data_IF_114935527352
#
_entry.id   IF_114935527352
#
_cell.length_a   1.000
_cell.length_b   1.000
_cell.length_c   1.000
_cell.angle_alpha   90.00
_cell.angle_beta   90.00
_cell.angle_gamma   90.00
#
_symmetry.space_group_name_H-M   'P 1'
#
loop_
_entity.id
_entity.type
_entity.pdbx_description
1 polymer ?
#
# COMPACT_ATOMS: atom_id res chain seq x y z
N UNK A 1 6.41 8.24 -16.09
CA UNK A 1 6.73 7.06 -15.35
C UNK A 1 5.26 6.72 -14.87
N UNK A 2 5.04 5.69 -14.62
CA UNK A 2 3.92 5.56 -13.71
C UNK A 2 3.88 4.64 -12.47
N UNK A 3 3.25 5.47 -11.31
CA UNK A 3 3.38 4.83 -10.15
C UNK A 3 2.48 4.07 -9.79
N UNK A 4 2.51 3.10 -9.08
CA UNK A 4 1.44 2.37 -9.11
C UNK A 4 1.25 1.63 -7.15
N UNK A 5 0.79 2.36 -6.77
CA UNK A 5 0.48 1.66 -5.04
C UNK A 5 -0.75 0.80 -5.13
N UNK A 6 -0.63 -0.51 -4.88
CA UNK A 6 -1.17 -1.83 -4.32
C UNK A 6 -1.77 -1.36 -2.77
N UNK A 7 -3.46 -1.02 -2.91
CA UNK A 7 -3.70 -1.16 -1.64
C UNK A 7 -4.81 -1.84 -1.18
N UNK A 8 -4.66 -2.39 0.48
CA UNK A 8 -6.48 -2.90 0.82
C UNK A 8 -7.03 -2.08 1.46
N UNK A 9 -8.20 -1.81 0.99
CA UNK A 9 -9.09 -0.39 1.10
C UNK A 9 -7.71 0.85 1.17
N UNK A 10 -7.39 1.51 2.32
CA UNK A 10 -6.93 2.51 1.93
C UNK A 10 -5.45 2.26 2.85
N UNK A 11 -5.07 1.43 3.30
CA UNK A 11 -3.87 0.93 3.80
C UNK A 11 -3.28 0.00 2.56
N UNK A 12 -1.81 0.77 2.56
CA UNK A 12 -1.05 0.80 1.03
C UNK A 12 -0.79 -1.00 1.49
N UNK A 13 0.29 -1.75 0.68
CA UNK A 13 0.93 -2.77 0.89
C UNK A 13 2.27 -2.66 -0.42
N UNK A 14 1.91 -2.12 -1.07
CA UNK A 14 3.25 -2.23 -2.16
C UNK A 14 3.17 -1.27 -3.09
N UNK A 15 4.03 -1.08 -3.73
CA UNK A 15 4.44 0.53 -4.31
C UNK A 15 5.13 -0.28 -5.91
N UNK A 16 4.40 -0.15 -7.22
CA UNK A 16 4.97 -0.20 -8.28
C UNK A 16 5.55 0.73 -9.19
N UNK A 17 6.92 0.67 -9.90
CA UNK A 17 6.83 1.99 -10.52
C UNK A 17 7.21 1.53 -12.31
N UNK A 18 6.02 2.03 -12.84
CA UNK A 18 6.00 0.99 -14.15
C UNK A 18 7.05 2.40 -15.53
N UNK A 19 8.06 1.95 -15.93
CA UNK A 19 8.39 2.90 -17.35
C UNK A 19 8.61 1.70 -18.52
N UNK A 20 7.81 2.31 -19.90
CA UNK A 20 7.52 1.41 -20.88
C UNK A 20 7.56 -0.18 -20.41
N UNK A 21 8.38 -0.69 -20.79
CA UNK A 21 8.52 -2.40 -20.42
C UNK A 21 8.96 -2.84 -19.21
N UNK A 22 9.82 -1.84 -18.25
CA UNK A 22 10.51 -2.64 -17.05
C UNK A 22 9.65 -1.92 -16.33
N UNK A 23 9.70 -2.36 -14.89
CA UNK A 23 8.85 -2.14 -13.48
C UNK A 23 9.70 -2.36 -12.22
N UNK A 24 9.71 -1.98 -11.37
CA UNK A 24 10.17 -2.41 -10.15
C UNK A 24 8.71 -2.35 -9.38
N UNK A 25 9.35 -3.25 -8.24
CA UNK A 25 8.29 -3.48 -7.35
C UNK A 25 8.59 -3.44 -6.12
N UNK A 26 8.28 -2.74 -4.86
CA UNK A 26 8.85 -2.07 -3.64
C UNK A 26 7.97 -2.89 -2.63
N UNK A 27 7.90 -4.27 -1.59
CA UNK A 27 6.90 -3.94 -1.01
C UNK A 27 7.53 -3.34 0.37
N UNK A 28 5.91 -2.95 1.05
CA UNK A 28 5.87 -2.32 2.46
C UNK A 28 6.21 -2.92 3.52
N UNK A 29 6.68 -2.67 4.69
CA UNK A 29 7.28 -3.41 5.47
C UNK A 29 5.99 -4.48 6.60
N UNK A 30 6.54 -5.45 7.12
CA UNK A 30 5.34 -5.95 7.74
C UNK A 30 4.35 -5.40 8.77
N UNK A 31 4.04 -4.63 9.11
CA UNK A 31 3.46 -3.78 10.34
C UNK A 31 1.87 -3.05 9.18
N UNK A 32 2.45 -3.17 7.54
CA UNK A 32 1.06 -2.90 6.96
C UNK A 32 0.39 -3.82 6.56
N UNK A 33 1.11 -4.92 6.55
CA UNK A 33 0.06 -6.61 6.18
C UNK A 33 -0.60 -6.71 7.50
N UNK A 34 -0.05 -6.46 8.90
CA UNK A 34 -0.55 -7.18 10.37
C UNK A 34 -1.74 -5.91 10.49
N UNK A 35 -1.27 -4.54 9.52
CA UNK A 35 -2.40 -3.68 9.49
C UNK A 35 -3.73 -4.16 8.78
N UNK A 36 -3.48 -5.04 7.64
CA UNK A 36 -4.16 -5.34 6.36
C UNK A 36 -5.29 -6.37 7.58
N UNK A 37 -4.35 -7.42 8.09
CA UNK A 37 -5.36 -8.66 8.47
C UNK A 37 -5.97 -8.47 9.40
N UNK A 38 -5.46 -7.12 10.63
CA UNK A 38 -6.29 -6.72 11.88
C UNK A 38 -7.86 -6.30 11.09
N UNK A 39 -7.40 -5.88 10.47
CA UNK A 39 -8.32 -4.05 9.79
C UNK A 39 -9.39 -5.46 9.01
N UNK A 40 -9.25 -6.55 8.40
CA UNK A 40 -9.83 -7.59 7.44
C UNK A 40 -10.61 -8.28 8.95
N UNK A 41 -9.76 -9.02 9.57
CA UNK A 41 -10.81 -9.20 10.80
C UNK A 41 -11.61 -8.84 11.30
N UNK A 42 -11.04 -7.74 12.11
CA UNK A 42 -12.30 -6.81 12.48
C UNK A 42 -13.82 -6.16 11.34
N UNK A 43 -13.54 -6.38 9.99
CA UNK A 43 -14.45 -6.02 8.95
C UNK A 43 -15.31 -7.65 9.00
N UNK A 44 -14.60 -7.91 9.67
CA UNK A 44 -15.31 -9.75 9.01
C UNK A 44 -15.23 -10.11 8.29
N UNK A 45 -14.35 -9.68 6.87
CA UNK A 45 -13.73 -9.92 5.90
C UNK A 45 -12.06 -11.04 5.59
N UNK A 46 -12.65 -11.62 7.18
CA UNK A 46 -11.17 -12.34 6.85
C UNK A 46 -11.16 -13.88 6.38
N UNK A 47 -12.24 -13.65 5.73
CA UNK A 47 -12.46 -15.34 4.98
C UNK A 47 -12.37 -14.56 3.22
N UNK A 48 -11.46 -15.60 2.68
CA UNK A 48 -10.96 -14.96 1.27
C UNK A 48 -11.36 -14.26 0.52
N UNK A 49 -12.57 -14.58 0.34
CA UNK A 49 -13.24 -14.03 -1.00
C UNK A 49 -13.17 -12.25 -1.02
N UNK A 50 -14.09 -12.03 0.33
CA UNK A 50 -14.17 -10.98 0.74
C UNK A 50 -12.99 -10.36 0.96
N UNK A 51 -12.20 -10.40 0.96
CA UNK A 51 -10.48 -9.94 1.39
C UNK A 51 -9.97 -9.86 0.58
N UNK A 52 -10.04 -10.63 -0.88
CA UNK A 52 -9.94 -10.12 -2.18
C UNK A 52 -10.02 -9.38 -3.01
N UNK A 53 -11.58 -8.56 -2.66
CA UNK A 53 -12.89 -7.96 -3.41
C UNK A 53 -12.06 -6.52 -2.44
N UNK A 54 -11.80 -6.30 -1.84
CA UNK A 54 -11.06 -4.83 -1.18
C UNK A 54 -9.92 -4.52 -1.62
N UNK A 55 -8.95 -5.18 -2.36
CA UNK A 55 -7.78 -4.75 -3.51
C UNK A 55 -7.64 -3.93 -4.05
N UNK A 56 -7.51 -2.60 -4.00
CA UNK A 56 -6.89 -1.39 -5.18
C UNK A 56 -6.12 -1.29 -5.47
N UNK A 57 -5.75 -0.92 -6.75
CA UNK A 57 -4.78 -0.05 -7.56
C UNK A 57 -4.54 1.06 -7.87
N UNK A 58 -4.06 2.31 -7.34
CA UNK A 58 -3.94 3.27 -6.88
C UNK A 58 -2.51 3.77 -8.62
N UNK A 59 -3.43 4.12 -9.75
CA UNK A 59 -1.96 4.38 -10.63
C UNK A 59 -2.02 5.99 -10.57
N UNK A 60 -0.97 6.61 -10.66
CA UNK A 60 -0.62 7.66 -11.53
C UNK A 60 1.01 8.49 -12.02
N UNK A 61 0.69 9.49 -12.29
CA UNK A 61 1.94 9.91 -13.38
C UNK A 61 2.88 9.87 -12.41
N UNK A 62 4.41 9.23 -12.45
CA UNK A 62 5.01 9.81 -12.00
C UNK A 62 6.58 10.41 -12.79
N UNK A 63 6.77 11.54 -11.89
CA UNK A 63 8.82 11.85 -12.66
C UNK A 63 9.81 11.62 -11.53
N UNK A 64 10.47 10.57 -12.10
CA UNK A 64 11.36 10.38 -11.51
C UNK A 64 12.66 10.63 -11.88
N UNK A 65 13.96 10.25 -11.59
CA UNK A 65 15.27 10.10 -12.10
C UNK A 65 16.01 9.00 -11.30
N UNK A 66 16.64 8.04 -12.27
CA UNK A 66 17.59 7.30 -11.41
C UNK A 66 16.82 5.79 -11.64
N UNK A 67 17.38 4.78 -11.63
CA UNK A 67 16.80 3.64 -11.75
C UNK A 67 15.20 3.54 -11.00
N UNK A 68 14.62 2.60 -11.73
CA UNK A 68 12.97 2.35 -10.88
C UNK A 68 13.06 1.66 -9.75
N UNK A 69 14.06 1.20 -9.51
CA UNK A 69 14.09 0.40 -8.28
C UNK A 69 14.48 1.55 -6.92
N UNK A 70 15.39 2.17 -6.98
CA UNK A 70 15.86 3.64 -6.02
C UNK A 70 14.29 4.53 -6.13
N UNK A 71 13.62 4.89 -7.53
CA UNK A 71 12.53 5.15 -7.28
C UNK A 71 11.72 4.70 -6.72
N UNK A 72 11.27 3.56 -7.03
CA UNK A 72 10.70 2.81 -5.94
C UNK A 72 10.33 2.72 -4.13
N UNK A 73 11.69 2.22 -3.94
CA UNK A 73 12.37 2.52 -2.58
C UNK A 73 12.11 3.48 -1.81
N UNK A 74 12.10 4.32 -2.42
CA UNK A 74 12.09 5.90 -2.00
C UNK A 74 10.49 6.69 -2.08
N UNK A 75 9.89 5.96 -3.11
CA UNK A 75 8.10 6.25 -2.83
C UNK A 75 8.07 5.08 -1.44
N UNK A 76 8.43 3.99 -1.32
CA UNK A 76 8.10 2.78 -0.54
C UNK A 76 8.65 4.19 1.48
N UNK A 77 9.80 4.43 1.67
CA UNK A 77 10.42 4.84 2.40
C UNK A 77 9.48 6.34 2.66
N UNK A 78 8.78 7.04 1.69
CA UNK A 78 7.88 8.00 2.07
C UNK A 78 6.55 7.66 2.82
N UNK A 79 5.85 6.81 2.16
CA UNK A 79 4.85 5.66 2.69
C UNK A 79 4.95 4.93 4.19
N UNK A 80 6.33 4.35 4.14
CA UNK A 80 6.70 4.17 5.61
C UNK A 80 6.80 5.24 6.78
N UNK A 81 7.42 6.27 5.93
CA UNK A 81 7.08 7.50 6.93
C UNK A 81 6.43 8.17 7.40
N UNK A 82 5.07 8.56 6.47
CA UNK A 82 3.85 9.27 6.29
C UNK A 82 3.31 8.07 7.63
N UNK A 83 2.91 6.67 7.50
CA UNK A 83 2.10 5.86 8.26
C UNK A 83 2.72 5.17 9.29
N UNK A 84 2.84 6.21 10.45
CA UNK A 84 3.12 5.40 11.27
C UNK A 84 2.66 5.08 12.26
N UNK A 85 2.79 4.07 13.46
CA UNK A 85 1.93 2.74 13.92
C UNK A 85 0.68 3.33 14.65
N UNK A 86 0.48 4.69 14.94
CA UNK A 86 -0.74 5.25 15.73
C UNK A 86 -1.48 5.77 14.14
N UNK A 87 -0.96 5.51 12.85
CA UNK A 87 -1.76 6.27 12.07
C UNK A 87 -2.56 4.98 11.63
N UNK A 88 -1.47 3.45 11.20
CA UNK A 88 -1.47 1.88 10.99
C UNK A 88 -2.66 1.65 12.24
N UNK A 89 -2.51 2.12 13.18
CA UNK A 89 -3.78 1.44 14.63
C UNK A 89 -4.94 2.48 14.09
N UNK A 90 -5.33 3.35 14.18
CA UNK A 90 -6.52 4.06 13.46
C UNK A 90 -7.22 3.12 12.49
N UNK A 91 -6.56 3.11 11.42
CA UNK A 91 -6.47 2.24 10.15
C UNK A 91 -7.76 1.25 10.41
N UNK A 92 -6.57 0.29 11.47
CA UNK A 92 -7.39 -1.12 11.50
C UNK A 92 -8.97 -0.61 12.56
N UNK A 93 -8.72 0.52 13.29
CA UNK A 93 -9.86 0.66 14.22
C UNK A 93 -10.69 0.64 13.48
N UNK A 94 -10.58 1.77 12.37
CA UNK A 94 -11.63 2.18 10.97
C UNK A 94 -11.68 1.57 10.03
N UNK A 95 -11.04 -0.09 10.13
CA UNK A 95 -11.65 -1.68 9.17
C UNK A 95 -11.06 -1.16 8.01
N UNK A 96 -9.75 -0.65 7.92
CA UNK A 96 -8.92 0.22 6.95
C UNK A 96 -9.12 1.04 5.91
N UNK A 97 -9.68 2.15 6.49
CA UNK A 97 -10.09 3.22 6.27
C UNK A 97 -9.34 4.67 6.54
N UNK A 98 -8.73 5.73 5.87
CA UNK A 98 -7.85 6.32 6.31
C UNK A 98 -9.08 7.37 6.81
N UNK A 99 -9.38 7.97 8.07
CA UNK A 99 -10.52 8.98 8.44
C UNK A 99 -9.78 10.43 7.25
N UNK A 100 -10.59 10.89 7.11
CA UNK A 100 -10.46 11.83 6.48
C UNK A 100 -10.81 13.38 6.90
#
# INVERSE_FOLDING_TARGET
MEKVIVCWRDVPAQVIIKHRRKRATVELSERFQKAIDKAAMRAGKADSDAYMEDWCRRSSPHAGVGSLEDIAKNVADSIESDYSDDVLSKMVADVGYRVR
#
